data_IF_659792414170
#
_entry.id   IF_659792414170
#
_cell.length_a   1.000
_cell.length_b   1.000
_cell.length_c   1.000
_cell.angle_alpha   90.00
_cell.angle_beta   90.00
_cell.angle_gamma   90.00
#
_symmetry.space_group_name_H-M   'P 1'
#
loop_
_entity.id
_entity.type
_entity.pdbx_description
1 polymer ?
#
# COMPACT_ATOMS: atom_id res chain seq x y z
N UNK A 1 17.22 -22.13 12.06
CA UNK A 1 18.46 -20.91 12.26
C UNK A 1 18.06 -19.50 11.51
N UNK A 2 16.93 -18.77 11.67
CA UNK A 2 16.67 -17.52 11.04
C UNK A 2 17.99 -16.42 11.15
N UNK A 3 18.09 -16.28 10.30
CA UNK A 3 19.37 -14.72 10.21
C UNK A 3 18.16 -13.31 10.17
N UNK A 4 19.17 -12.71 11.57
CA UNK A 4 18.89 -11.93 11.96
C UNK A 4 19.42 -10.75 10.93
N UNK A 5 18.17 -9.90 10.92
CA UNK A 5 18.45 -8.94 9.67
C UNK A 5 18.66 -7.14 10.72
N UNK A 6 19.31 -6.26 10.15
CA UNK A 6 19.47 -5.25 10.97
C UNK A 6 19.02 -4.10 10.01
N UNK A 7 17.51 -3.24 9.98
CA UNK A 7 17.50 -2.32 8.96
C UNK A 7 17.88 -1.14 9.55
N UNK A 8 18.68 -0.45 8.88
CA UNK A 8 18.74 1.55 8.66
C UNK A 8 18.19 2.27 7.73
N UNK A 9 17.66 3.26 8.36
CA UNK A 9 16.63 4.21 6.91
C UNK A 9 17.69 5.60 7.03
N UNK A 10 17.99 5.36 5.74
CA UNK A 10 18.76 6.63 5.74
C UNK A 10 18.43 7.47 4.12
N UNK A 11 18.54 8.82 4.45
CA UNK A 11 18.11 9.48 3.41
C UNK A 11 18.61 9.79 2.04
N UNK A 12 18.09 9.64 1.14
CA UNK A 12 18.77 9.59 -0.43
C UNK A 12 17.57 10.41 -1.80
N UNK A 13 18.13 10.89 -2.60
CA UNK A 13 17.29 11.19 -3.81
C UNK A 13 17.56 9.93 -4.83
N UNK A 14 16.64 9.68 -6.03
CA UNK A 14 16.67 8.85 -7.04
C UNK A 14 17.15 10.12 -7.99
N UNK A 15 18.63 10.34 -8.40
CA UNK A 15 18.71 10.69 -9.82
C UNK A 15 17.65 11.00 -11.00
N UNK A 16 17.82 11.95 -12.23
CA UNK A 16 17.89 11.71 -13.25
C UNK A 16 18.30 10.65 -14.26
N UNK A 17 18.86 9.64 -13.20
CA UNK A 17 19.85 8.29 -14.32
C UNK A 17 19.50 7.48 -13.65
N UNK A 18 18.62 7.05 -12.76
CA UNK A 18 17.79 6.11 -12.00
C UNK A 18 18.80 5.57 -10.73
N UNK A 19 19.74 6.14 -10.40
CA UNK A 19 20.63 6.42 -9.55
C UNK A 19 20.39 6.83 -8.05
N UNK A 20 20.32 5.85 -6.96
CA UNK A 20 20.44 6.55 -5.61
C UNK A 20 21.39 6.57 -5.09
N UNK A 21 21.19 7.93 -4.81
CA UNK A 21 22.00 9.14 -4.42
C UNK A 21 21.78 9.14 -2.47
N UNK A 22 22.72 8.92 -1.63
CA UNK A 22 22.79 8.87 -0.34
C UNK A 22 22.96 10.40 -0.04
N UNK A 23 22.65 10.88 1.23
CA UNK A 23 23.11 12.45 1.80
C UNK A 23 23.98 12.31 2.66
N UNK A 24 24.37 11.21 3.41
CA UNK A 24 25.05 10.45 4.22
C UNK A 24 26.06 9.01 3.70
N UNK A 25 27.00 8.71 4.26
CA UNK A 25 27.74 7.90 4.18
C UNK A 25 27.01 6.27 5.07
N UNK A 26 26.88 5.48 4.47
CA UNK A 26 26.48 4.14 4.68
C UNK A 26 26.86 3.43 6.27
N UNK A 27 26.31 3.80 7.61
CA UNK A 27 27.15 3.60 8.90
C UNK A 27 27.66 1.65 8.98
N UNK A 28 28.41 0.85 8.06
CA UNK A 28 28.20 -0.26 8.17
C UNK A 28 29.76 -0.38 7.28
N UNK A 29 30.62 -1.10 8.49
CA UNK A 29 32.17 -1.31 7.72
C UNK A 29 32.05 -2.54 6.97
N UNK A 30 32.91 -2.24 5.99
CA UNK A 30 32.64 -3.17 4.61
C UNK A 30 33.85 -4.12 4.45
N UNK A 31 34.20 -5.11 3.88
CA UNK A 31 33.18 -5.09 2.89
C UNK A 31 32.27 -6.06 3.22
N UNK A 32 30.60 -5.93 3.35
CA UNK A 32 29.18 -6.63 3.38
C UNK A 32 28.69 -6.43 2.39
N UNK A 33 27.83 -8.12 2.61
CA UNK A 33 27.16 -7.86 1.17
C UNK A 33 25.45 -7.57 2.66
N UNK A 34 24.44 -6.41 1.58
CA UNK A 34 23.71 -5.99 2.03
C UNK A 34 22.21 -5.89 1.10
N UNK A 35 21.04 -5.96 1.88
CA UNK A 35 19.90 -6.31 0.95
C UNK A 35 19.55 -4.57 1.08
N UNK A 36 18.70 -3.43 -0.08
CA UNK A 36 18.36 -2.67 0.18
C UNK A 36 16.71 -2.66 -0.21
N UNK A 37 16.29 -1.34 0.23
CA UNK A 37 15.10 -1.45 -0.15
C UNK A 37 14.59 0.15 -0.25
N UNK A 38 13.92 0.65 -0.91
CA UNK A 38 13.92 2.33 -1.52
C UNK A 38 12.46 2.10 -1.35
N UNK A 39 11.64 3.30 -0.59
CA UNK A 39 10.99 3.76 0.30
C UNK A 39 10.84 5.28 -0.73
N UNK A 40 9.47 5.33 -1.86
CA UNK A 40 9.08 6.58 -2.52
C UNK A 40 7.99 7.04 -2.03
N UNK A 41 7.56 8.18 -2.23
CA UNK A 41 5.93 8.74 -2.89
C UNK A 41 5.79 8.41 -4.16
N UNK A 42 5.01 7.55 -4.20
CA UNK A 42 4.31 7.40 -5.43
C UNK A 42 3.63 8.50 -5.46
N UNK A 43 3.36 9.15 -6.85
CA UNK A 43 2.31 10.17 -7.26
C UNK A 43 1.46 9.59 -7.77
N UNK A 44 1.73 8.06 -8.28
CA UNK A 44 0.36 7.26 -8.73
C UNK A 44 0.13 6.22 -7.62
N UNK A 45 -1.04 7.22 -6.59
CA UNK A 45 -1.44 6.78 -5.42
C UNK A 45 -2.76 6.39 -6.40
N UNK A 46 -2.99 5.30 -6.95
CA UNK A 46 -4.15 5.26 -7.80
C UNK A 46 -5.43 5.54 -6.88
N UNK A 47 -5.65 6.15 -7.57
CA UNK A 47 -7.19 7.66 -7.04
C UNK A 47 -8.15 6.40 -6.49
N UNK A 48 -8.83 6.58 -5.45
CA UNK A 48 -9.43 5.78 -4.46
C UNK A 48 -11.07 5.83 -5.56
N UNK A 49 -11.40 6.62 -6.47
CA UNK A 49 -12.13 6.92 -6.89
C UNK A 49 -11.58 5.71 -8.32
N UNK A 50 -10.61 5.61 -8.91
CA UNK A 50 -9.76 4.45 -10.08
C UNK A 50 -9.81 3.45 -9.46
N UNK A 51 -9.68 2.99 -7.91
CA UNK A 51 -9.95 1.58 -7.44
C UNK A 51 -11.63 1.15 -7.40
N UNK A 52 -12.24 2.16 -6.81
CA UNK A 52 -13.55 1.59 -6.89
C UNK A 52 -14.20 1.55 -7.82
N UNK A 53 -13.97 2.10 -9.10
CA UNK A 53 -14.68 2.41 -10.47
C UNK A 53 -13.81 0.38 -11.14
N UNK A 54 -12.65 1.00 -10.78
CA UNK A 54 -11.85 -0.82 -11.23
C UNK A 54 -12.99 -1.94 -10.46
N UNK A 55 -12.98 -1.87 -9.39
CA UNK A 55 -13.91 -2.54 -8.27
C UNK A 55 -15.12 -3.32 -8.86
N UNK A 56 -15.79 -2.06 -9.28
CA UNK A 56 -17.17 -2.05 -9.01
C UNK A 56 -17.60 -3.10 -11.45
N UNK A 57 -16.49 -2.28 -11.94
CA UNK A 57 -16.83 -2.67 -13.33
C UNK A 57 -15.87 -4.07 -13.67
N UNK A 58 -15.51 -4.86 -12.24
CA UNK A 58 -14.92 -5.81 -13.01
C UNK A 58 -15.24 -7.65 -13.04
N UNK A 59 -15.62 -7.85 -14.04
CA UNK A 59 -16.51 -9.08 -14.10
C UNK A 59 -16.44 -10.44 -13.44
N UNK A 60 -15.67 -10.29 -12.62
CA UNK A 60 -15.07 -11.01 -11.28
C UNK A 60 -16.45 -11.33 -10.40
N UNK A 61 -16.86 -10.14 -10.27
CA UNK A 61 -18.02 -9.89 -9.31
C UNK A 61 -19.39 -9.64 -9.99
N UNK A 62 -19.58 -9.63 -11.15
CA UNK A 62 -21.25 -9.38 -11.96
C UNK A 62 -22.25 -10.40 -11.49
N UNK A 63 -21.51 -11.47 -10.18
CA UNK A 63 -22.77 -12.14 -9.49
C UNK A 63 -23.40 -11.60 -8.56
N UNK A 64 -22.53 -10.27 -8.00
CA UNK A 64 -23.13 -9.12 -6.82
C UNK A 64 -24.20 -8.19 -7.14
N UNK A 65 -24.64 -8.18 -8.52
CA UNK A 65 -25.59 -8.05 -9.30
C UNK A 65 -26.81 -8.80 -9.29
N UNK A 66 -26.88 -10.07 -8.88
CA UNK A 66 -27.85 -11.42 -8.61
C UNK A 66 -28.91 -10.59 -7.90
N UNK A 67 -30.72 -10.43 -7.65
CA UNK A 67 -31.20 -10.07 -7.05
C UNK A 67 -31.35 -11.18 -5.21
N UNK A 68 -30.66 -12.35 -5.56
CA UNK A 68 -30.27 -12.74 -4.51
C UNK A 68 -29.17 -12.48 -3.39
N UNK A 69 -28.52 -11.95 -3.76
CA UNK A 69 -27.12 -11.25 -3.04
C UNK A 69 -27.71 -9.96 -2.71
N UNK A 70 -28.84 -9.43 -2.91
CA UNK A 70 -29.60 -7.98 -2.29
C UNK A 70 -30.21 -8.01 -0.79
N UNK A 71 -29.25 -8.95 0.31
CA UNK A 71 -29.73 -9.41 1.16
C UNK A 71 -29.99 -8.44 2.35
N UNK A 72 -29.60 -7.36 2.26
CA UNK A 72 -29.12 -6.16 3.32
C UNK A 72 -30.38 -5.06 2.32
N UNK A 73 -31.46 -4.60 3.62
CA UNK A 73 -32.10 -3.44 3.60
C UNK A 73 -31.74 -2.68 4.44
N UNK A 74 -32.14 -1.06 4.06
CA UNK A 74 -32.14 0.13 4.83
C UNK A 74 -32.74 -0.10 6.11
N UNK A 75 -33.72 -1.17 6.40
CA UNK A 75 -34.62 -1.22 7.57
C UNK A 75 -34.11 -2.44 8.20
N UNK A 76 -33.17 -3.20 8.40
CA UNK A 76 -31.65 -4.04 9.03
C UNK A 76 -31.53 -3.38 9.87
N UNK A 77 -30.87 -2.01 9.41
CA UNK A 77 -29.60 -1.67 10.55
C UNK A 77 -30.79 -1.05 11.63
N UNK A 78 -29.85 -1.17 12.85
CA UNK A 78 -29.94 -0.85 14.07
C UNK A 78 -29.72 1.12 14.25
N UNK A 79 -30.58 1.56 15.05
CA UNK A 79 -30.14 2.91 15.07
C UNK A 79 -28.95 3.17 15.77
N UNK A 80 -28.01 3.79 15.64
CA UNK A 80 -26.56 3.94 16.27
C UNK A 80 -26.89 5.36 17.45
N UNK A 81 -26.92 4.63 18.48
CA UNK A 81 -27.29 5.47 19.43
C UNK A 81 -25.76 6.41 20.24
N UNK A 82 -25.18 7.40 19.39
CA UNK A 82 -23.83 8.05 20.03
C UNK A 82 -24.59 8.63 20.77
N UNK A 83 -24.66 8.30 22.31
CA UNK A 83 -23.97 9.13 23.79
C UNK A 83 -22.84 8.94 23.75
N UNK A 84 -22.48 10.57 23.40
CA UNK A 84 -21.05 10.80 24.00
C UNK A 84 -20.97 10.11 25.76
#
# INVERSE_FOLDING_TARGET
MGTTLTAIELRGTVNERHQLQLDDIIPISGPKRVRVIVLYSSDNECDEHEWLQAGAQNPAFDYLHDPEEDIYSVHDGKPINNKK
#
